data_IF_907406343534
#
_entry.id   IF_907406343534
#
_cell.length_a   1.000
_cell.length_b   1.000
_cell.length_c   1.000
_cell.angle_alpha   90.00
_cell.angle_beta   90.00
_cell.angle_gamma   90.00
#
_symmetry.space_group_name_H-M   'P 1'
#
loop_
_entity.id
_entity.type
_entity.pdbx_description
1 polymer ?
#
# COMPACT_ATOMS: atom_id res chain seq x y z
N UNK A 1 9.73 -14.57 -17.61
CA UNK A 1 9.23 -13.42 -18.18
C UNK A 1 10.44 -12.66 -19.11
N UNK A 2 9.75 -11.93 -19.72
CA UNK A 2 11.02 -11.69 -20.77
C UNK A 2 11.08 -10.15 -20.69
N UNK A 3 12.11 -9.80 -20.34
CA UNK A 3 12.93 -9.21 -20.04
C UNK A 3 13.59 -7.47 -21.32
N UNK A 4 13.13 -6.23 -21.26
CA UNK A 4 13.40 -5.82 -22.08
C UNK A 4 14.36 -4.37 -21.53
N UNK A 5 15.85 -4.09 -22.24
CA UNK A 5 16.48 -3.06 -21.46
C UNK A 5 15.81 -1.61 -21.56
N UNK A 6 16.15 -0.63 -20.77
CA UNK A 6 15.31 0.68 -20.77
C UNK A 6 16.87 1.03 -20.46
N UNK A 7 17.56 2.06 -21.06
CA UNK A 7 18.60 3.06 -20.43
C UNK A 7 17.66 4.37 -19.75
N UNK A 8 18.28 4.23 -18.17
CA UNK A 8 18.06 5.44 -17.16
C UNK A 8 18.74 6.56 -17.08
N UNK A 9 18.61 7.68 -16.94
CA UNK A 9 19.48 8.69 -16.23
C UNK A 9 19.44 9.27 -15.28
N UNK A 10 20.47 8.92 -14.12
CA UNK A 10 20.45 9.24 -12.56
C UNK A 10 21.32 10.17 -12.69
N UNK A 11 20.78 10.96 -11.56
CA UNK A 11 21.17 12.26 -10.92
C UNK A 11 23.12 11.47 -10.55
N UNK A 12 24.07 11.89 -10.40
CA UNK A 12 25.22 11.80 -9.99
C UNK A 12 25.13 11.06 -8.23
N UNK A 13 24.82 12.40 -7.39
CA UNK A 13 24.18 12.49 -6.23
C UNK A 13 23.55 11.11 -5.49
N UNK A 14 22.33 10.73 -6.25
CA UNK A 14 21.69 9.37 -6.21
C UNK A 14 22.12 8.50 -6.34
N UNK A 15 23.42 8.70 -7.58
CA UNK A 15 23.52 6.75 -7.60
C UNK A 15 24.95 6.66 -6.59
N UNK A 16 25.51 8.22 -6.21
CA UNK A 16 26.38 7.67 -4.88
C UNK A 16 26.04 6.97 -3.70
N UNK A 17 24.38 7.75 -3.54
CA UNK A 17 23.94 7.41 -2.37
C UNK A 17 23.45 5.60 -2.74
N UNK A 18 23.00 5.16 -3.70
CA UNK A 18 22.80 3.77 -3.80
C UNK A 18 23.79 2.85 -4.19
N UNK A 19 24.93 3.35 -4.26
CA UNK A 19 26.63 2.59 -4.45
C UNK A 19 26.34 2.22 -2.77
N UNK A 20 26.77 3.69 -2.09
CA UNK A 20 26.99 3.79 -0.67
C UNK A 20 25.85 2.68 0.20
N UNK A 21 25.04 2.89 -0.10
CA UNK A 21 23.68 1.74 0.76
C UNK A 21 23.51 0.70 0.34
N UNK A 22 23.29 0.39 -1.20
CA UNK A 22 23.14 -0.77 -1.72
C UNK A 22 24.34 -1.48 -2.47
N UNK A 23 25.23 -1.25 -2.86
CA UNK A 23 26.58 -1.92 -3.39
C UNK A 23 26.49 -1.79 -4.78
N UNK A 24 27.31 -2.37 -5.01
CA UNK A 24 26.96 -2.37 -6.68
C UNK A 24 26.53 -3.80 -7.62
N UNK A 25 26.20 -4.72 -6.94
CA UNK A 25 25.81 -6.09 -7.55
C UNK A 25 24.43 -5.41 -7.03
N UNK A 26 23.62 -4.68 -6.35
CA UNK A 26 22.24 -4.94 -6.00
C UNK A 26 21.52 -3.90 -6.82
N UNK A 27 21.84 -3.46 -7.38
CA UNK A 27 21.08 -2.09 -7.51
C UNK A 27 19.74 -2.17 -8.58
N UNK A 28 20.29 -3.17 -9.59
CA UNK A 28 19.26 -4.10 -10.43
C UNK A 28 18.42 -4.31 -10.04
N UNK A 29 18.38 -4.86 -8.89
CA UNK A 29 17.29 -5.71 -7.75
C UNK A 29 16.64 -4.42 -7.15
N UNK A 30 17.24 -3.56 -6.40
CA UNK A 30 16.65 -2.37 -5.81
C UNK A 30 16.19 -1.73 -6.47
N UNK A 31 16.31 -1.49 -7.36
CA UNK A 31 15.37 -0.20 -8.39
C UNK A 31 14.30 -1.00 -8.70
N UNK A 32 14.47 -2.34 -9.23
CA UNK A 32 13.23 -2.83 -9.82
C UNK A 32 12.32 -3.18 -8.66
N UNK A 33 12.51 -3.42 -7.58
CA UNK A 33 11.61 -3.37 -6.43
C UNK A 33 11.20 -2.20 -5.70
N UNK A 34 12.20 -1.29 -5.91
CA UNK A 34 11.63 0.46 -5.75
C UNK A 34 10.40 0.67 -6.67
N UNK A 35 10.31 0.39 -8.15
CA UNK A 35 9.69 0.62 -8.93
C UNK A 35 8.49 -0.37 -8.69
N UNK A 36 8.77 -1.00 -8.36
CA UNK A 36 7.32 -2.09 -8.26
C UNK A 36 6.52 -1.62 -7.18
N UNK A 37 7.22 -1.38 -5.88
CA UNK A 37 6.23 -0.17 -4.51
C UNK A 37 5.75 0.60 -5.31
N UNK A 38 6.30 1.46 -5.76
CA UNK A 38 5.73 2.81 -6.18
C UNK A 38 4.22 2.98 -7.02
N UNK A 39 4.42 1.69 -7.84
CA UNK A 39 3.65 1.35 -9.04
C UNK A 39 2.44 1.03 -8.35
N UNK A 40 2.76 0.13 -7.32
CA UNK A 40 1.00 -0.40 -6.61
C UNK A 40 0.73 0.75 -5.68
N UNK A 41 1.86 1.35 -5.52
CA UNK A 41 1.12 2.79 -4.56
C UNK A 41 0.20 3.59 -5.78
N UNK A 42 1.16 4.12 -6.72
CA UNK A 42 0.07 5.10 -8.44
C UNK A 42 -1.23 4.31 -8.44
N UNK A 43 -1.40 2.95 -8.77
CA UNK A 43 -2.72 2.61 -8.83
C UNK A 43 -3.36 2.37 -7.76
N UNK A 44 -2.59 2.09 -6.41
CA UNK A 44 -3.93 2.23 -5.54
C UNK A 44 -4.75 3.58 -5.52
N UNK A 45 -3.71 4.94 -5.29
CA UNK A 45 -4.34 6.23 -5.46
C UNK A 45 -5.22 6.48 -6.99
N UNK A 46 -5.31 5.91 -7.91
CA UNK A 46 -5.77 5.99 -8.79
C UNK A 46 -7.11 5.49 -8.50
N UNK A 47 -6.91 4.38 -7.89
CA UNK A 47 -7.84 3.37 -8.13
C UNK A 47 -9.07 4.39 -6.50
N UNK A 48 -8.32 4.50 -5.52
CA UNK A 48 -9.18 5.73 -4.58
C UNK A 48 -9.93 7.11 -5.25
N UNK A 49 -9.22 7.75 -5.89
CA UNK A 49 -9.42 8.56 -6.95
C UNK A 49 -10.97 8.69 -8.07
N UNK A 50 -10.99 7.09 -8.49
CA UNK A 50 -11.61 6.84 -9.43
C UNK A 50 -12.81 6.34 -8.53
N UNK A 51 -12.87 6.02 -7.15
CA UNK A 51 -13.89 5.54 -6.62
C UNK A 51 -14.14 6.80 -5.35
N UNK A 52 -13.93 7.85 -5.97
CA UNK A 52 -14.61 9.52 -5.29
C UNK A 52 -16.35 9.01 -5.11
N UNK A 53 -16.81 9.40 -4.17
CA UNK A 53 -18.80 9.10 -4.33
C UNK A 53 -19.14 7.83 -4.74
N UNK A 54 -18.53 7.00 -4.48
CA UNK A 54 -19.11 5.71 -4.62
C UNK A 54 -19.68 4.89 -3.17
N UNK A 55 -19.75 5.76 -2.07
CA UNK A 55 -20.03 5.84 -0.59
C UNK A 55 -20.83 6.59 -1.12
N UNK A 56 -22.47 6.60 -1.32
CA UNK A 56 -23.32 8.10 -1.10
C UNK A 56 -24.28 7.75 0.32
N UNK A 57 -24.49 8.76 0.97
CA UNK A 57 -25.20 8.63 2.10
C UNK A 57 -26.77 7.94 2.05
N UNK A 58 -27.27 7.98 1.06
CA UNK A 58 -28.41 7.10 0.51
C UNK A 58 -28.27 5.72 0.44
N UNK A 59 -27.18 5.39 -0.14
CA UNK A 59 -26.39 3.81 -0.12
C UNK A 59 -25.89 3.03 1.27
N UNK A 60 -25.44 3.94 1.79
CA UNK A 60 -24.66 3.45 2.96
C UNK A 60 -25.05 4.79 4.33
N UNK A 61 -26.28 4.73 4.56
CA UNK A 61 -26.24 5.30 5.78
C UNK A 61 -25.35 5.58 7.49
N UNK A 62 -24.71 4.16 7.42
CA UNK A 62 -23.71 3.44 8.42
C UNK A 62 -22.62 4.10 8.32
N UNK A 63 -22.49 4.90 6.99
CA UNK A 63 -20.99 5.82 6.73
C UNK A 63 -21.61 7.12 6.80
N UNK A 64 -22.89 8.01 7.27
CA UNK A 64 -23.10 9.41 7.16
C UNK A 64 -22.29 10.22 8.12
N UNK A 65 -21.43 10.00 9.23
CA UNK A 65 -21.06 10.91 9.60
C UNK A 65 -19.36 10.40 10.03
N UNK A 66 -18.28 10.93 10.28
CA UNK A 66 -16.78 10.17 10.76
C UNK A 66 -17.08 9.59 11.99
N UNK A 67 -18.22 9.82 12.79
CA UNK A 67 -18.32 8.87 14.12
C UNK A 67 -19.16 7.53 13.86
N UNK A 68 -20.28 7.34 12.65
CA UNK A 68 -20.44 6.11 12.40
C UNK A 68 -19.23 5.26 11.82
N UNK A 69 -18.61 6.19 11.26
CA UNK A 69 -17.13 5.48 10.67
C UNK A 69 -16.36 4.61 11.18
N UNK A 70 -16.22 5.53 12.16
CA UNK A 70 -15.41 5.50 13.53
C UNK A 70 -15.83 3.94 13.87
N UNK A 71 -17.28 4.06 14.77
CA UNK A 71 -17.97 3.13 15.45
C UNK A 71 -17.77 1.67 14.44
N UNK A 72 -18.13 1.66 13.10
CA UNK A 72 -18.07 0.46 12.42
C UNK A 72 -16.24 -0.15 12.21
N UNK A 73 -15.42 0.82 11.90
CA UNK A 73 -14.25 0.70 11.90
C UNK A 73 -13.61 -0.11 13.69
N UNK A 74 -14.35 1.01 14.45
CA UNK A 74 -14.01 -0.15 15.92
C UNK A 74 -14.60 -1.51 16.00
N UNK A 75 -15.91 -1.67 15.72
CA UNK A 75 -16.75 -3.25 15.64
C UNK A 75 -15.71 -4.06 15.24
N UNK A 76 -15.49 -3.81 13.83
CA UNK A 76 -14.93 -4.27 12.72
C UNK A 76 -13.12 -5.00 13.72
N UNK A 77 -12.78 -4.17 14.03
CA UNK A 77 -11.46 -4.74 14.79
C UNK A 77 -11.32 -5.66 16.28
N UNK A 78 -12.43 -4.85 17.23
CA UNK A 78 -12.76 -6.13 18.22
C UNK A 78 -14.01 -7.52 17.41
N UNK A 79 -13.99 -7.65 16.20
CA UNK A 79 -14.29 -8.49 16.17
C UNK A 79 -13.01 -9.71 15.71
N UNK A 80 -12.46 -8.41 14.89
CA UNK A 80 -11.37 -9.69 14.09
C UNK A 80 -10.12 -10.13 15.27
N UNK A 81 -10.12 -9.31 16.54
CA UNK A 81 -9.50 -9.45 17.49
C UNK A 81 -10.07 -10.38 18.46
N UNK A 82 -11.43 -10.75 18.64
CA UNK A 82 -12.01 -11.66 19.63
C UNK A 82 -11.76 -13.02 18.30
N UNK A 83 -12.08 -14.01 16.89
CA UNK A 83 -11.73 -14.04 16.35
C UNK A 83 -10.33 -14.82 16.14
N UNK A 84 -9.23 -13.80 16.35
CA UNK A 84 -7.63 -14.17 17.05
C UNK A 84 -7.75 -15.19 18.25
N UNK A 85 -8.02 -14.47 18.92
CA UNK A 85 -8.13 -15.25 20.37
C UNK A 85 -8.68 -16.37 20.87
N UNK A 86 -9.99 -16.73 19.97
CA UNK A 86 -10.90 -17.72 19.89
C UNK A 86 -9.48 -18.85 18.83
N UNK A 87 -8.64 -18.20 17.90
CA UNK A 87 -8.05 -19.25 17.04
C UNK A 87 -6.66 -19.58 17.67
N UNK A 88 -6.58 -18.76 18.42
CA UNK A 88 -5.30 -19.00 19.33
C UNK A 88 -4.79 -18.67 20.41
N UNK A 89 -5.49 -18.24 21.33
CA UNK A 89 -5.69 -18.20 22.51
C UNK A 89 -6.41 -19.49 23.37
N UNK A 90 -6.91 -20.84 22.84
CA UNK A 90 -7.62 -21.77 23.33
C UNK A 90 -6.25 -22.78 22.90
N UNK A 91 -5.11 -22.77 24.15
CA UNK A 91 -4.28 -23.52 24.77
C UNK A 91 -4.12 -24.25 26.17
#
# INVERSE_FOLDING_TARGET
MEKKQMPIRFPVDLLNELDKYVGSGHKSKFIIEATRKELVKRKQLGAIKKAKGILKEEDYPEFSTSDDVADWVRKLREESDAKRRELFDVN
#
